data_IF_052136652493
#
_entry.id   IF_052136652493
#
_cell.length_a   1.000
_cell.length_b   1.000
_cell.length_c   1.000
_cell.angle_alpha   90.00
_cell.angle_beta   90.00
_cell.angle_gamma   90.00
#
_symmetry.space_group_name_H-M   'P 1'
#
loop_
_entity.id
_entity.type
_entity.pdbx_description
1 polymer ?
#
# COMPACT_ATOMS: atom_id res chain seq x y z
N UNK A 1 91.24 47.24 -16.94
CA UNK A 1 90.28 46.18 -16.99
C UNK A 1 90.18 45.66 -15.65
N UNK A 2 89.40 45.63 -14.99
CA UNK A 2 89.46 45.00 -13.59
C UNK A 2 88.11 44.54 -13.20
N UNK A 3 87.76 43.67 -13.42
CA UNK A 3 86.27 42.76 -13.34
C UNK A 3 86.30 42.24 -12.07
N UNK A 4 85.33 43.12 -11.48
CA UNK A 4 85.06 42.72 -9.96
C UNK A 4 84.50 41.35 -9.88
N UNK A 5 85.46 40.49 -8.82
CA UNK A 5 84.80 39.87 -8.10
C UNK A 5 83.86 39.92 -6.92
N UNK A 6 82.08 39.39 -6.76
CA UNK A 6 81.61 39.50 -5.91
C UNK A 6 81.68 38.14 -4.84
N UNK A 7 81.54 38.30 -3.65
CA UNK A 7 81.19 36.99 -2.93
C UNK A 7 80.17 37.07 -2.06
N UNK A 8 79.32 36.63 -2.51
CA UNK A 8 77.65 36.46 -1.81
C UNK A 8 76.86 35.19 -2.23
N UNK A 9 77.97 34.25 -2.25
CA UNK A 9 77.17 32.64 -2.30
C UNK A 9 77.20 31.71 -1.42
N UNK A 10 77.22 31.47 0.36
CA UNK A 10 77.86 30.87 0.78
C UNK A 10 76.77 31.07 2.05
N UNK A 11 75.90 31.89 2.17
CA UNK A 11 75.30 31.96 3.08
C UNK A 11 73.67 30.94 2.84
N UNK A 12 73.38 31.66 1.26
CA UNK A 12 72.39 30.96 0.53
C UNK A 12 71.98 29.28 0.92
N UNK A 13 73.27 28.72 0.57
CA UNK A 13 73.41 27.11 0.22
C UNK A 13 72.97 26.49 2.24
N UNK A 14 73.39 27.50 2.89
CA UNK A 14 73.06 26.89 4.48
C UNK A 14 71.43 26.95 5.21
N UNK A 15 70.87 27.75 4.13
CA UNK A 15 69.41 28.39 4.84
C UNK A 15 68.48 27.08 3.86
N UNK A 16 68.44 26.84 2.28
CA UNK A 16 68.24 25.70 1.89
C UNK A 16 68.66 24.52 2.85
N UNK A 17 69.33 23.87 2.68
CA UNK A 17 69.97 23.14 3.83
C UNK A 17 69.05 22.41 5.18
N UNK A 18 68.91 23.36 6.13
CA UNK A 18 68.24 23.41 7.24
C UNK A 18 66.90 23.21 6.53
N UNK A 19 66.21 24.29 5.46
CA UNK A 19 64.61 23.96 5.12
C UNK A 19 64.31 22.36 4.95
N UNK A 20 65.13 21.72 4.14
CA UNK A 20 64.99 20.53 3.80
C UNK A 20 65.18 19.51 4.68
N UNK A 21 66.21 19.77 6.02
CA UNK A 21 66.06 18.79 7.20
C UNK A 21 64.96 19.17 7.52
N UNK A 22 64.27 19.97 7.73
CA UNK A 22 63.16 20.21 8.58
C UNK A 22 61.73 19.74 7.74
N UNK A 23 61.58 19.74 6.24
CA UNK A 23 60.57 19.27 5.82
C UNK A 23 60.91 17.46 5.77
N UNK A 24 62.01 17.08 5.84
CA UNK A 24 61.78 15.61 5.89
C UNK A 24 61.71 14.71 7.52
N UNK A 25 61.69 15.78 8.62
CA UNK A 25 61.44 15.39 9.86
C UNK A 25 60.23 15.80 9.89
N UNK A 26 59.30 16.35 9.56
CA UNK A 26 57.53 16.95 9.56
C UNK A 26 57.45 15.29 8.54
N UNK A 27 57.87 15.40 7.55
CA UNK A 27 56.88 14.06 6.65
C UNK A 27 57.01 12.70 7.58
N UNK A 28 58.32 12.81 8.06
CA UNK A 28 58.80 11.47 9.11
C UNK A 28 57.46 11.28 9.89
N UNK A 29 57.45 12.03 10.91
CA UNK A 29 56.82 12.00 12.36
C UNK A 29 55.38 12.27 11.80
N UNK A 30 54.77 12.77 10.42
CA UNK A 30 53.51 12.76 9.98
C UNK A 30 53.02 10.80 9.62
N UNK A 31 54.19 10.43 8.73
CA UNK A 31 54.43 8.82 8.55
C UNK A 31 53.84 8.29 9.72
N UNK A 32 54.90 8.52 11.07
CA UNK A 32 54.97 7.82 11.99
C UNK A 32 53.08 7.87 12.77
N UNK A 33 53.21 9.16 13.11
CA UNK A 33 51.67 9.73 13.76
C UNK A 33 50.16 8.58 12.84
N UNK A 34 50.44 8.79 11.19
CA UNK A 34 49.24 8.07 10.73
C UNK A 34 49.58 6.44 11.04
N UNK A 35 50.85 5.84 10.88
CA UNK A 35 50.82 4.54 11.39
C UNK A 35 50.36 4.29 12.46
N UNK A 36 50.64 5.19 13.62
CA UNK A 36 50.52 4.53 15.20
C UNK A 36 48.72 4.97 15.33
N UNK A 37 48.67 5.72 14.26
CA UNK A 37 46.70 6.01 14.66
C UNK A 37 46.12 4.88 14.20
N UNK A 38 46.45 4.19 12.94
CA UNK A 38 46.17 3.27 12.01
C UNK A 38 46.41 1.90 12.97
N UNK A 39 47.45 1.68 13.70
CA UNK A 39 47.89 0.89 14.76
C UNK A 39 46.35 0.68 16.05
N UNK A 40 46.82 2.16 16.42
CA UNK A 40 45.97 2.27 17.58
C UNK A 40 44.03 2.13 17.00
N UNK A 41 43.88 2.06 15.88
CA UNK A 41 42.71 1.77 15.80
C UNK A 41 42.35 0.00 15.56
N UNK A 42 43.40 -0.59 15.01
CA UNK A 42 43.01 -1.41 14.47
C UNK A 42 43.08 -2.70 16.02
N UNK A 43 43.90 -2.20 16.90
CA UNK A 43 43.60 -3.33 18.36
C UNK A 43 42.42 -2.96 18.78
N UNK A 44 41.74 -2.18 19.12
CA UNK A 44 40.17 -1.33 19.38
C UNK A 44 39.27 -2.58 19.07
N UNK A 45 39.53 -2.97 17.84
CA UNK A 45 38.78 -4.06 17.22
C UNK A 45 38.98 -5.27 17.21
N UNK A 46 40.09 -5.85 17.83
CA UNK A 46 40.48 -7.21 18.46
C UNK A 46 40.26 -7.48 19.97
N UNK A 47 39.63 -6.57 20.48
CA UNK A 47 39.68 -6.66 21.74
C UNK A 47 37.94 -6.68 22.10
N UNK A 48 37.39 -6.79 21.55
CA UNK A 48 35.14 -7.26 21.28
C UNK A 48 35.90 -8.89 21.62
N UNK A 49 36.61 -9.73 21.24
CA UNK A 49 36.58 -11.02 20.61
C UNK A 49 36.56 -12.09 21.46
N UNK A 50 37.61 -11.29 22.65
CA UNK A 50 38.14 -12.48 23.73
C UNK A 50 37.46 -12.21 25.64
N UNK A 51 36.39 -11.54 25.34
CA UNK A 51 35.34 -11.82 26.61
C UNK A 51 33.76 -12.35 26.27
N UNK A 52 33.72 -12.25 25.15
CA UNK A 52 31.93 -13.22 24.80
C UNK A 52 32.51 -14.65 24.72
N UNK A 53 32.70 -15.08 26.10
CA UNK A 53 32.90 -16.25 26.70
C UNK A 53 31.91 -16.59 27.94
N UNK A 54 30.51 -15.52 27.32
CA UNK A 54 29.38 -15.69 28.42
C UNK A 54 28.41 -15.90 27.51
N UNK A 55 27.69 -17.06 27.96
CA UNK A 55 26.27 -17.78 27.63
C UNK A 55 26.10 -17.75 26.20
N UNK A 56 26.85 -18.57 25.12
CA UNK A 56 26.65 -18.97 23.80
C UNK A 56 24.69 -19.43 23.94
N UNK A 57 23.48 -19.13 23.48
CA UNK A 57 22.47 -19.30 23.18
C UNK A 57 22.15 -20.76 22.55
N UNK A 58 21.99 -21.71 23.52
CA UNK A 58 21.79 -23.34 23.34
C UNK A 58 19.78 -23.14 23.14
N UNK A 59 18.91 -22.48 23.56
CA UNK A 59 17.84 -22.87 23.66
C UNK A 59 17.34 -23.25 21.98
N UNK A 60 16.48 -23.68 21.88
CA UNK A 60 15.70 -24.07 20.83
C UNK A 60 15.50 -23.69 19.86
N UNK A 61 14.71 -22.03 20.29
CA UNK A 61 14.67 -20.62 19.49
C UNK A 61 15.79 -20.19 18.94
N UNK A 62 17.05 -20.22 19.50
CA UNK A 62 18.36 -20.17 19.00
C UNK A 62 18.78 -20.67 17.93
N UNK A 63 18.71 -22.20 18.06
CA UNK A 63 19.42 -22.95 17.17
C UNK A 63 18.27 -22.63 15.84
N UNK A 64 17.32 -22.48 16.11
CA UNK A 64 16.47 -21.73 14.95
C UNK A 64 17.07 -20.68 14.14
N UNK A 65 16.67 -19.65 14.97
CA UNK A 65 17.29 -18.65 14.25
C UNK A 65 18.72 -18.71 13.46
N UNK A 66 19.43 -19.30 14.28
CA UNK A 66 20.81 -19.08 13.53
C UNK A 66 20.81 -19.90 12.25
N UNK A 67 19.93 -21.26 12.47
CA UNK A 67 20.07 -21.88 11.26
C UNK A 67 18.95 -21.35 10.22
N UNK A 68 18.51 -20.46 10.29
CA UNK A 68 17.75 -19.49 9.39
C UNK A 68 18.50 -18.52 9.09
N UNK A 69 19.41 -18.20 9.52
CA UNK A 69 20.63 -17.13 9.08
C UNK A 69 21.58 -17.65 7.85
N UNK A 70 21.93 -19.26 8.67
CA UNK A 70 22.77 -19.82 7.82
C UNK A 70 21.84 -20.06 6.29
N UNK A 71 21.02 -20.31 6.14
CA UNK A 71 20.33 -20.55 5.29
C UNK A 71 20.09 -19.72 4.09
N UNK A 72 20.30 -18.05 5.03
CA UNK A 72 20.06 -16.73 3.74
C UNK A 72 21.20 -16.64 3.52
N UNK A 73 22.30 -16.47 4.71
CA UNK A 73 24.10 -15.65 4.00
C UNK A 73 24.81 -16.56 3.32
N UNK A 74 25.22 -15.65 2.44
CA UNK A 74 26.49 -16.46 1.60
C UNK A 74 27.65 -15.72 2.14
N UNK A 75 28.64 -16.60 2.92
CA UNK A 75 30.05 -16.38 3.66
C UNK A 75 30.89 -16.62 2.70
N UNK A 76 30.42 -16.42 1.28
CA UNK A 76 31.95 -16.58 0.32
C UNK A 76 31.70 -14.58 0.24
N UNK A 77 30.84 -14.36 0.68
CA UNK A 77 31.06 -12.65 -0.20
C UNK A 77 31.61 -11.95 1.33
N UNK A 78 32.60 -10.99 1.48
CA UNK A 78 33.20 -10.27 2.71
C UNK A 78 32.04 -9.39 3.06
N UNK A 79 31.86 -9.14 4.18
CA UNK A 79 30.61 -8.88 4.95
C UNK A 79 31.30 -7.04 4.54
N UNK A 80 32.49 -6.58 4.43
CA UNK A 80 32.49 -5.31 4.59
C UNK A 80 32.83 -4.62 3.30
N UNK A 81 32.48 -5.79 2.08
CA UNK A 81 32.18 -5.37 0.62
C UNK A 81 30.90 -5.29 0.16
N UNK A 82 29.88 -6.39 0.56
CA UNK A 82 28.57 -6.27 0.65
C UNK A 82 27.89 -7.01 1.15
N UNK A 83 27.65 -6.47 2.23
CA UNK A 83 26.70 -6.75 3.76
C UNK A 83 25.33 -7.32 2.84
N UNK A 84 24.20 -7.09 2.22
CA UNK A 84 23.54 -7.49 1.39
C UNK A 84 23.86 -8.77 1.05
N UNK A 85 24.44 -8.96 0.00
CA UNK A 85 24.86 -10.02 -0.47
C UNK A 85 25.54 -10.94 0.78
N UNK A 86 26.30 -10.65 1.57
CA UNK A 86 26.50 -11.80 2.61
C UNK A 86 25.67 -12.04 3.28
N UNK A 87 24.63 -11.43 3.60
CA UNK A 87 23.74 -11.63 4.70
C UNK A 87 22.39 -12.66 3.86
N UNK A 88 22.43 -11.75 2.47
CA UNK A 88 20.59 -12.11 2.15
C UNK A 88 21.16 -13.06 0.66
N UNK A 89 22.71 -13.49 0.28
CA UNK A 89 22.89 -14.16 -1.28
C UNK A 89 22.12 -15.30 -1.67
N UNK A 90 21.96 -16.18 -0.58
CA UNK A 90 21.88 -17.46 -0.99
C UNK A 90 20.46 -17.55 -0.73
N UNK A 91 19.63 -16.68 -0.04
CA UNK A 91 18.04 -16.23 -0.61
C UNK A 91 17.69 -15.59 -1.38
N UNK A 92 18.65 -15.04 -2.06
CA UNK A 92 18.33 -14.29 -3.21
C UNK A 92 18.54 -15.02 -5.01
N UNK A 93 19.79 -16.37 -4.38
CA UNK A 93 19.88 -17.06 -4.98
C UNK A 93 18.75 -18.28 -5.94
N UNK A 94 18.18 -18.53 -4.36
CA UNK A 94 16.98 -19.47 -4.38
C UNK A 94 15.67 -18.75 -4.68
N UNK A 95 15.26 -17.07 -4.37
CA UNK A 95 14.14 -16.67 -4.29
C UNK A 95 13.75 -16.69 -5.81
N UNK A 96 12.71 -17.05 -6.23
CA UNK A 96 12.06 -16.26 -7.27
C UNK A 96 12.59 -15.08 -7.82
N UNK A 97 13.22 -14.89 -8.94
CA UNK A 97 14.02 -13.36 -9.31
C UNK A 97 12.55 -11.96 -9.18
N UNK A 98 11.57 -12.59 -8.90
CA UNK A 98 10.10 -11.39 -8.82
C UNK A 98 9.62 -11.48 -7.26
N UNK A 99 10.63 -12.09 -6.24
CA UNK A 99 9.71 -12.05 -4.89
C UNK A 99 10.85 -11.22 -4.27
N UNK A 100 10.41 -10.13 -3.53
CA UNK A 100 11.12 -9.62 -2.12
C UNK A 100 11.15 -10.55 -1.33
N UNK A 101 12.23 -10.06 -0.50
CA UNK A 101 12.27 -11.35 0.93
C UNK A 101 10.78 -10.75 1.98
N UNK A 102 10.62 -9.66 1.99
CA UNK A 102 9.48 -9.15 2.44
C UNK A 102 8.43 -9.66 2.09
N UNK A 103 7.82 -10.18 0.82
CA UNK A 103 6.51 -10.76 0.34
C UNK A 103 6.47 -12.15 0.50
N UNK A 104 8.31 -13.04 0.14
CA UNK A 104 8.03 -14.47 0.63
C UNK A 104 8.49 -14.90 1.91
N UNK A 105 8.63 -13.97 2.68
CA UNK A 105 8.16 -14.28 4.46
C UNK A 105 6.54 -14.43 4.67
N UNK A 106 6.03 -13.33 4.22
CA UNK A 106 4.83 -13.19 4.14
C UNK A 106 3.59 -13.79 3.44
N UNK A 107 4.59 -14.36 2.54
CA UNK A 107 3.59 -15.76 1.69
C UNK A 107 3.45 -16.96 2.55
N UNK A 108 5.06 -17.53 3.31
CA UNK A 108 5.16 -18.30 3.78
C UNK A 108 4.53 -17.82 5.03
N UNK A 109 4.35 -16.94 6.25
CA UNK A 109 3.62 -16.63 7.16
C UNK A 109 1.85 -16.99 6.69
N UNK A 110 1.09 -16.72 5.67
CA UNK A 110 0.23 -16.71 4.97
C UNK A 110 -0.12 -18.40 4.77
N UNK A 111 0.91 -19.22 4.48
CA UNK A 111 0.81 -20.33 4.04
C UNK A 111 0.29 -21.33 5.52
N UNK A 112 1.36 -21.21 6.38
CA UNK A 112 1.47 -21.90 8.20
C UNK A 112 -0.10 -21.54 8.55
N UNK A 113 -0.73 -19.58 8.24
CA UNK A 113 -1.79 -19.68 8.99
C UNK A 113 -2.70 -20.40 8.19
N UNK A 114 -2.82 -20.49 7.07
CA UNK A 114 -3.74 -20.75 6.11
C UNK A 114 -3.57 -22.37 6.54
N UNK A 115 -2.32 -23.45 6.73
CA UNK A 115 -2.51 -24.68 7.18
C UNK A 115 -3.17 -24.81 8.48
N UNK A 116 -2.76 -24.06 9.34
CA UNK A 116 -3.12 -23.87 10.58
C UNK A 116 -5.09 -24.05 10.93
N UNK A 117 -5.49 -22.87 10.06
CA UNK A 117 -6.80 -22.56 10.28
C UNK A 117 -7.46 -23.64 9.24
N UNK A 118 -7.26 -24.48 8.48
CA UNK A 118 -7.89 -25.06 7.39
C UNK A 118 -7.72 -26.70 8.43
N UNK A 119 -6.47 -27.04 9.25
CA UNK A 119 -6.72 -28.06 10.11
C UNK A 119 -7.42 -27.88 11.41
N UNK A 120 -7.77 -26.27 11.94
CA UNK A 120 -8.74 -26.54 13.02
C UNK A 120 -10.30 -26.42 12.31
N UNK A 121 -10.39 -26.51 10.98
CA UNK A 121 -11.94 -26.17 10.78
C UNK A 121 -12.29 -27.57 10.67
N UNK A 122 -11.54 -28.16 10.22
CA UNK A 122 -11.42 -29.89 9.71
C UNK A 122 -11.43 -30.83 11.08
N UNK A 123 -11.19 -29.79 12.05
CA UNK A 123 -11.49 -30.93 13.67
C UNK A 123 -12.88 -30.97 14.21
N UNK A 124 -13.28 -32.19 14.62
CA UNK A 124 -14.44 -32.61 14.40
C UNK A 124 -15.13 -32.17 16.15
N UNK A 125 -13.97 -31.90 16.78
CA UNK A 125 -14.30 -31.34 18.34
C UNK A 125 -15.12 -29.74 18.04
N UNK A 126 -16.24 -29.82 18.21
CA UNK A 126 -16.68 -28.54 18.61
C UNK A 126 -16.46 -27.65 18.97
N UNK A 127 -16.15 -26.60 19.23
CA UNK A 127 -15.37 -25.81 20.70
C UNK A 127 -16.50 -24.60 19.79
N UNK A 128 -16.74 -23.98 20.95
CA UNK A 128 -16.98 -22.40 20.80
C UNK A 128 -15.75 -21.24 21.26
N UNK A 129 -14.82 -21.40 20.49
CA UNK A 129 -13.66 -20.53 20.88
C UNK A 129 -13.82 -19.95 19.89
N UNK A 130 -13.59 -18.87 19.98
CA UNK A 130 -12.81 -17.65 19.04
C UNK A 130 -12.00 -17.91 17.96
N UNK A 131 -11.28 -18.65 17.91
CA UNK A 131 -10.26 -19.27 17.36
C UNK A 131 -10.83 -20.23 16.03
N UNK A 132 -11.68 -21.26 16.48
CA UNK A 132 -12.43 -22.23 15.92
C UNK A 132 -13.42 -21.16 14.56
N UNK A 133 -14.13 -20.22 15.18
CA UNK A 133 -15.41 -19.56 14.61
C UNK A 133 -14.18 -18.36 13.32
N UNK A 134 -13.16 -18.24 13.81
CA UNK A 134 -12.39 -17.69 12.94
C UNK A 134 -11.60 -18.64 11.49
N UNK A 135 -11.52 -20.18 11.99
CA UNK A 135 -11.02 -21.18 11.17
C UNK A 135 -12.44 -21.57 10.34
N UNK A 136 -13.25 -22.01 10.81
CA UNK A 136 -14.89 -22.39 10.46
C UNK A 136 -14.98 -20.94 9.29
N UNK A 137 -15.01 -19.82 9.65
CA UNK A 137 -15.36 -18.48 8.81
C UNK A 137 -14.32 -18.53 7.90
N UNK A 138 -12.96 -18.62 7.78
CA UNK A 138 -11.68 -18.82 6.81
C UNK A 138 -12.16 -19.98 6.08
N UNK A 139 -12.52 -21.05 6.27
CA UNK A 139 -12.71 -21.90 5.44
C UNK A 139 -13.94 -21.92 4.51
N UNK A 140 -14.98 -21.37 5.03
CA UNK A 140 -16.10 -20.90 4.35
C UNK A 140 -15.78 -20.19 3.68
N UNK A 141 -15.14 -19.07 3.57
CA UNK A 141 -14.05 -18.15 2.20
C UNK A 141 -13.31 -18.77 1.34
N UNK A 142 -12.82 -19.61 1.47
CA UNK A 142 -11.77 -20.24 0.86
C UNK A 142 -12.45 -20.95 0.21
N UNK A 143 -13.68 -21.74 0.37
CA UNK A 143 -13.84 -22.74 -0.42
C UNK A 143 -14.84 -22.35 -1.58
N UNK A 144 -15.15 -21.05 -0.66
CA UNK A 144 -16.76 -20.25 -1.90
C UNK A 144 -15.60 -19.20 -2.84
N UNK A 145 -14.49 -19.32 -2.87
CA UNK A 145 -13.40 -18.79 -3.37
C UNK A 145 -13.04 -19.40 -4.68
N UNK A 146 -12.92 -20.84 -4.51
CA UNK A 146 -12.80 -21.98 -4.98
C UNK A 146 -13.88 -22.51 -5.95
N UNK A 147 -15.44 -22.36 -5.81
CA UNK A 147 -16.12 -23.47 -5.87
C UNK A 147 -16.72 -22.69 -6.79
N UNK A 148 -16.49 -20.72 -6.52
CA UNK A 148 -18.20 -19.78 -7.34
C UNK A 148 -16.55 -19.43 -8.70
N UNK A 149 -17.11 -19.60 -9.82
CA UNK A 149 -16.54 -18.71 -11.19
C UNK A 149 -17.00 -17.54 -11.16
N UNK A 150 -17.12 -16.84 -9.82
CA UNK A 150 -17.58 -15.46 -9.51
C UNK A 150 -17.56 -14.63 -10.68
N UNK A 151 -18.98 -14.16 -11.26
CA UNK A 151 -19.08 -12.95 -12.21
C UNK A 151 -18.62 -12.10 -10.98
N UNK A 152 -17.45 -11.12 -10.92
CA UNK A 152 -17.00 -10.45 -9.65
C UNK A 152 -17.88 -9.81 -9.40
N UNK A 153 -18.68 -8.88 -9.78
CA UNK A 153 -19.25 -8.14 -9.39
C UNK A 153 -20.76 -8.24 -8.67
N UNK A 154 -21.64 -8.87 -9.44
CA UNK A 154 -23.38 -9.42 -8.97
C UNK A 154 -22.89 -9.82 -7.86
N UNK A 155 -21.75 -11.22 -7.87
CA UNK A 155 -21.94 -11.81 -6.50
C UNK A 155 -22.17 -10.84 -5.34
N UNK A 156 -20.60 -10.07 -5.35
CA UNK A 156 -20.63 -9.21 -4.23
C UNK A 156 -21.72 -8.19 -3.61
N UNK A 157 -22.12 -7.41 -5.04
CA UNK A 157 -23.71 -7.00 -4.75
C UNK A 157 -24.44 -7.81 -3.59
N UNK A 158 -24.86 -8.51 -4.42
CA UNK A 158 -25.68 -9.43 -3.09
C UNK A 158 -25.08 -9.84 -2.35
N UNK A 159 -24.16 -10.27 -1.54
CA UNK A 159 -23.15 -10.52 -0.65
C UNK A 159 -23.34 -9.10 0.14
N UNK A 160 -22.80 -7.62 -0.15
CA UNK A 160 -22.72 -7.22 0.73
C UNK A 160 -24.24 -6.17 1.23
N UNK A 161 -25.38 -6.90 0.49
CA UNK A 161 -26.29 -6.62 0.81
C UNK A 161 -26.66 -4.73 0.24
N UNK A 162 -25.76 -4.17 -0.89
CA UNK A 162 -25.97 -3.33 -1.25
C UNK A 162 -27.14 -3.15 -2.54
N UNK A 163 -27.91 -2.30 -1.93
CA UNK A 163 -29.73 -2.35 -2.93
C UNK A 163 -28.83 -1.99 -4.55
N UNK A 164 -28.14 -1.99 -5.37
CA UNK A 164 -28.07 -1.29 -6.88
C UNK A 164 -29.22 -0.48 -7.25
N UNK A 165 -30.33 -1.20 -7.11
CA UNK A 165 -31.59 -0.24 -7.57
C UNK A 165 -31.50 0.83 -7.13
N UNK A 166 -31.55 0.57 -5.44
CA UNK A 166 -31.67 1.85 -4.91
C UNK A 166 -30.91 3.05 -4.43
N UNK A 167 -29.42 2.63 -5.11
CA UNK A 167 -28.16 3.90 -5.80
C UNK A 167 -29.10 4.57 -6.50
N UNK A 168 -29.49 3.83 -8.15
CA UNK A 168 -29.45 4.14 -9.29
C UNK A 168 -31.22 4.94 -9.13
N UNK A 169 -31.45 4.63 -8.09
CA UNK A 169 -32.95 5.42 -8.53
C UNK A 169 -33.00 6.46 -7.06
N UNK A 170 -32.15 6.97 -6.72
CA UNK A 170 -31.87 8.34 -5.67
C UNK A 170 -32.20 9.36 -6.38
N UNK A 171 -32.91 10.34 -6.15
CA UNK A 171 -34.21 11.29 -7.04
C UNK A 171 -33.15 12.74 -6.50
N UNK A 172 -32.07 12.50 -5.25
CA UNK A 172 -31.74 14.06 -5.09
C UNK A 172 -30.36 13.34 -4.42
N UNK A 173 -29.10 14.96 -4.26
CA UNK A 173 -27.99 14.45 -3.80
C UNK A 173 -28.12 14.59 -2.38
N UNK A 174 -29.14 15.46 -1.54
CA UNK A 174 -29.15 15.16 -0.21
C UNK A 174 -29.29 13.30 0.37
N UNK A 175 -30.69 12.38 -0.40
CA UNK A 175 -30.55 11.38 -0.20
C UNK A 175 -29.38 10.41 -0.43
N UNK A 176 -28.42 10.90 -1.76
CA UNK A 176 -27.33 10.08 -2.02
C UNK A 176 -26.30 9.89 -0.83
N UNK A 177 -26.08 11.82 -0.32
CA UNK A 177 -25.31 11.87 0.91
C UNK A 177 -25.69 10.23 1.94
N UNK A 178 -26.99 10.56 2.02
CA UNK A 178 -27.67 10.21 3.55
C UNK A 178 -27.11 8.64 3.20
N UNK A 179 -27.16 8.08 2.18
CA UNK A 179 -27.42 6.57 1.68
C UNK A 179 -25.82 6.09 1.88
N UNK A 180 -24.93 7.07 1.09
CA UNK A 180 -23.42 7.31 1.57
C UNK A 180 -22.88 7.06 2.66
N UNK A 181 -23.67 8.33 4.20
CA UNK A 181 -22.88 8.10 5.30
C UNK A 181 -23.55 7.04 5.91
N UNK A 182 -24.99 6.11 5.74
CA UNK A 182 -25.55 4.98 6.22
C UNK A 182 -25.02 3.90 5.75
N UNK A 183 -24.24 3.63 4.76
CA UNK A 183 -23.69 2.69 3.88
C UNK A 183 -22.19 2.86 4.66
N UNK A 184 -21.94 3.62 4.91
CA UNK A 184 -20.70 3.78 5.76
C UNK A 184 -20.51 3.41 7.12
N UNK A 185 -21.00 3.55 7.62
CA UNK A 185 -21.50 3.61 9.18
C UNK A 185 -21.72 2.03 9.31
N UNK A 186 -22.51 1.43 8.89
CA UNK A 186 -23.14 0.17 8.65
C UNK A 186 -22.60 -1.21 8.09
N UNK A 187 -21.74 -0.62 7.02
CA UNK A 187 -20.77 -1.80 6.30
C UNK A 187 -19.23 -1.78 6.56
N UNK A 188 -18.98 -0.29 6.93
CA UNK A 188 -17.23 -0.36 7.11
C UNK A 188 -16.60 0.20 5.39
N UNK A 189 -17.40 -0.08 4.58
CA UNK A 189 -16.80 -0.22 3.22
C UNK A 189 -16.82 1.42 2.71
N UNK A 190 -15.93 1.38 2.14
CA UNK A 190 -14.94 2.41 1.76
C UNK A 190 -16.00 3.51 0.56
N UNK A 191 -16.04 4.47 0.84
CA UNK A 191 -16.78 5.73 0.36
C UNK A 191 -15.54 6.94 -0.23
N UNK A 192 -16.15 7.87 -0.99
CA UNK A 192 -15.77 9.00 -1.12
C UNK A 192 -15.51 10.52 0.09
N UNK A 193 -16.40 10.18 1.04
CA UNK A 193 -16.59 10.59 2.61
C UNK A 193 -16.08 8.95 3.48
N UNK A 194 -15.34 9.23 4.48
CA UNK A 194 -15.17 8.42 5.65
C UNK A 194 -15.65 8.68 6.97
N UNK A 195 -17.06 7.92 6.90
CA UNK A 195 -17.50 8.49 8.26
C UNK A 195 -17.32 7.32 9.49
N UNK A 196 -16.84 7.42 10.30
CA UNK A 196 -16.52 6.14 11.08
C UNK A 196 -16.87 6.19 12.90
N UNK A 197 -17.16 5.38 13.81
CA UNK A 197 -17.19 5.56 15.16
C UNK A 197 -16.07 5.39 15.91
N UNK A 198 -15.34 6.09 16.58
CA UNK A 198 -14.04 5.85 17.24
C UNK A 198 -14.73 5.84 18.68
N UNK A 199 -13.27 5.94 19.62
CA UNK A 199 -13.55 5.53 20.82
C UNK A 199 -14.47 6.96 21.45
N UNK A 200 -14.89 6.25 23.34
CA UNK A 200 -16.04 7.11 23.43
C UNK A 200 -16.94 8.02 22.49
N UNK A 201 -17.44 6.74 22.04
CA UNK A 201 -18.77 7.31 21.11
C UNK A 201 -18.47 8.34 19.85
N UNK A 202 -17.39 8.61 19.90
CA UNK A 202 -17.33 9.70 19.04
C UNK A 202 -17.11 9.53 17.39
N UNK A 203 -17.73 10.53 16.57
CA UNK A 203 -18.52 10.42 15.30
C UNK A 203 -17.35 11.14 14.49
N UNK A 204 -15.79 10.32 13.76
CA UNK A 204 -15.34 10.69 12.59
C UNK A 204 -15.49 11.24 11.28
N UNK A 205 -14.95 12.20 10.86
CA UNK A 205 -15.02 12.35 9.54
C UNK A 205 -14.06 12.84 8.45
N UNK A 206 -14.23 12.45 7.39
CA UNK A 206 -13.00 12.32 6.64
C UNK A 206 -12.97 12.48 5.45
N UNK A 207 -12.26 13.26 4.47
CA UNK A 207 -12.14 12.50 3.17
C UNK A 207 -11.68 11.23 3.14
N UNK A 208 -12.98 10.37 1.95
CA UNK A 208 -12.68 9.15 1.94
C UNK A 208 -11.86 8.85 1.01
N UNK A 209 -11.70 7.75 0.04
CA UNK A 209 -10.97 7.04 -0.82
C UNK A 209 -11.17 7.41 -2.00
N UNK A 210 -10.03 7.41 -3.51
CA UNK A 210 -10.34 7.52 -4.51
C UNK A 210 -10.23 6.30 -5.12
N UNK A 211 -10.50 6.12 -6.45
CA UNK A 211 -10.64 4.66 -7.39
C UNK A 211 -9.47 4.62 -7.54
N UNK A 212 -8.37 5.68 -7.55
CA UNK A 212 -7.34 5.56 -8.16
C UNK A 212 -6.26 5.07 -6.57
N UNK A 213 -6.60 5.87 -5.60
CA UNK A 213 -6.30 4.79 -4.10
C UNK A 213 -6.15 3.51 -3.67
N UNK A 214 -7.54 3.41 -4.09
CA UNK A 214 -8.05 1.83 -3.58
C UNK A 214 -7.71 0.61 -4.77
N UNK A 215 -6.96 0.86 -6.03
CA UNK A 215 -6.75 0.38 -7.21
C UNK A 215 -5.76 0.29 -6.74
N UNK A 216 -4.53 1.32 -6.44
CA UNK A 216 -3.47 0.95 -6.17
C UNK A 216 -2.52 1.47 -7.65
N UNK A 217 -3.22 1.67 -8.48
CA UNK A 217 -2.58 1.93 -10.12
C UNK A 217 -2.84 3.08 -11.02
N UNK A 218 -2.13 3.24 -11.92
CA UNK A 218 -2.29 4.07 -13.21
C UNK A 218 -4.13 4.39 -13.67
N UNK A 219 -4.44 5.62 -13.85
CA UNK A 219 -4.94 5.72 -14.42
C UNK A 219 -6.26 4.67 -15.66
N UNK A 220 -5.56 3.70 -16.45
CA UNK A 220 -5.59 2.93 -17.05
C UNK A 220 -6.53 1.55 -16.41
N UNK A 221 -5.41 1.35 -15.19
CA UNK A 221 -6.56 0.03 -14.52
C UNK A 221 -7.85 0.32 -13.85
N UNK A 222 -7.70 1.90 -13.82
CA UNK A 222 -8.80 2.40 -13.18
C UNK A 222 -10.46 2.59 -14.30
N UNK A 223 -9.84 2.46 -15.56
CA UNK A 223 -10.80 3.04 -16.81
C UNK A 223 -11.29 1.34 -16.97
N UNK A 224 -10.56 0.33 -17.07
CA UNK A 224 -10.57 -0.96 -17.24
C UNK A 224 -11.93 -1.32 -16.22
N UNK A 225 -11.25 -1.40 -14.67
CA UNK A 225 -12.17 -1.34 -13.80
C UNK A 225 -14.09 -0.82 -14.45
N UNK A 226 -13.51 0.31 -14.20
CA UNK A 226 -15.09 1.24 -14.20
C UNK A 226 -15.86 0.82 -15.21
N UNK A 227 -15.67 -0.13 -16.41
CA UNK A 227 -16.06 -0.08 -17.85
C UNK A 227 -16.61 -1.73 -17.59
N UNK A 228 -15.70 -2.30 -16.70
CA UNK A 228 -16.18 -3.97 -16.48
C UNK A 228 -16.99 -3.81 -15.42
N UNK A 229 -16.88 -2.79 -14.17
CA UNK A 229 -18.22 -2.74 -13.31
C UNK A 229 -19.47 -2.61 -13.74
N UNK A 230 -19.19 -1.43 -14.79
CA UNK A 230 -20.48 -0.53 -15.35
C UNK A 230 -21.21 -2.09 -16.13
N UNK A 231 -20.40 -2.83 -16.74
CA UNK A 231 -20.91 -3.96 -17.54
C UNK A 231 -22.22 -4.64 -16.90
N UNK A 232 -20.99 -5.00 -15.30
CA UNK A 232 -21.58 -6.11 -14.87
C UNK A 232 -23.25 -5.77 -13.93
N UNK A 233 -23.40 -3.98 -13.63
CA UNK A 233 -24.33 -3.07 -13.13
C UNK A 233 -25.31 -2.93 -14.25
N UNK A 234 -24.99 -3.86 -16.00
CA UNK A 234 -26.01 -3.51 -16.93
C UNK A 234 -26.36 -2.17 -17.29
N UNK A 235 -24.92 -1.77 -17.20
CA UNK A 235 -24.68 0.23 -17.55
C UNK A 235 -24.05 0.29 -18.78
N UNK A 236 -23.48 -0.83 -19.68
CA UNK A 236 -22.22 -1.45 -20.46
C UNK A 236 -22.54 -0.69 -21.79
N UNK A 237 -23.42 0.65 -22.03
CA UNK A 237 -23.27 1.20 -23.02
C UNK A 237 -22.72 2.28 -23.44
N UNK A 238 -22.53 2.99 -22.13
CA UNK A 238 -21.98 4.66 -21.95
C UNK A 238 -20.44 4.58 -22.09
N UNK A 239 -19.33 4.85 -22.97
CA UNK A 239 -18.09 4.92 -22.47
C UNK A 239 -18.26 5.89 -21.92
N UNK A 240 -18.86 7.46 -22.37
CA UNK A 240 -19.36 8.84 -22.38
C UNK A 240 -19.04 8.47 -20.71
N UNK A 241 -19.87 7.53 -20.18
CA UNK A 241 -20.08 7.36 -18.38
C UNK A 241 -18.55 6.70 -17.91
N UNK A 242 -18.10 5.89 -18.60
CA UNK A 242 -16.58 5.44 -18.05
C UNK A 242 -16.09 6.45 -18.07
N UNK A 243 -15.67 7.48 -19.12
CA UNK A 243 -14.51 8.48 -19.08
C UNK A 243 -15.00 9.60 -18.18
N UNK A 244 -16.40 9.95 -18.17
CA UNK A 244 -16.77 10.43 -16.94
C UNK A 244 -16.60 10.18 -15.42
N UNK A 245 -16.53 8.85 -14.95
CA UNK A 245 -16.49 8.27 -13.81
C UNK A 245 -14.66 8.65 -13.72
N UNK A 246 -14.14 7.97 -14.52
CA UNK A 246 -12.59 8.31 -14.75
C UNK A 246 -12.15 9.76 -14.45
N UNK A 247 -12.73 10.98 -15.23
CA UNK A 247 -12.59 12.53 -14.99
C UNK A 247 -12.91 12.55 -13.57
N UNK A 248 -13.91 12.39 -13.41
CA UNK A 248 -14.60 12.52 -11.67
C UNK A 248 -13.35 12.24 -10.65
N UNK A 249 -13.11 11.08 -10.55
CA UNK A 249 -12.25 10.20 -9.89
C UNK A 249 -10.50 11.10 -9.71
N UNK A 250 -10.12 11.66 -10.93
CA UNK A 250 -8.91 12.44 -11.22
C UNK A 250 -9.04 13.88 -10.44
N UNK A 251 -10.29 14.45 -10.56
CA UNK A 251 -10.88 15.60 -10.06
C UNK A 251 -11.11 15.08 -8.30
N UNK A 252 -11.51 14.35 -8.06
CA UNK A 252 -11.29 13.89 -6.31
C UNK A 252 -10.15 13.77 -5.65
N UNK A 253 -9.23 13.12 -6.81
CA UNK A 253 -8.03 12.66 -6.36
C UNK A 253 -6.85 14.01 -6.40
N UNK A 254 -7.14 15.17 -7.35
CA UNK A 254 -6.28 16.37 -6.86
C UNK A 254 -6.69 16.90 -5.49
N UNK A 255 -7.50 17.02 -4.83
CA UNK A 255 -8.40 17.59 -3.49
C UNK A 255 -7.50 16.68 -2.50
N UNK A 256 -5.87 15.52 -3.00
CA UNK A 256 -5.83 15.01 -1.80
C UNK A 256 -4.40 16.16 -1.33
N UNK A 257 -4.68 16.68 -0.20
CA UNK A 257 -3.66 17.75 0.02
C UNK A 257 -2.51 16.69 1.20
N UNK A 258 -0.98 17.24 1.05
CA UNK A 258 0.06 16.33 2.26
C UNK A 258 -0.02 17.43 3.56
N UNK A 259 -0.88 17.87 4.05
CA UNK A 259 -1.37 19.38 4.85
C UNK A 259 -1.34 18.00 6.15
N UNK A 260 -0.53 18.25 7.31
CA UNK A 260 -0.56 17.40 8.98
C UNK A 260 -2.12 17.19 9.00
N UNK A 261 -2.53 16.35 9.71
CA UNK A 261 -4.08 16.15 9.15
C UNK A 261 -4.46 15.87 11.12
N UNK A 262 -4.66 16.62 11.43
CA UNK A 262 -5.09 16.64 13.19
C UNK A 262 -6.82 16.44 13.30
N UNK A 263 -7.44 16.08 14.05
CA UNK A 263 -8.47 15.98 13.82
C UNK A 263 -9.65 17.17 14.82
N UNK A 264 -10.17 17.54 14.22
CA UNK A 264 -11.02 19.29 14.63
C UNK A 264 -12.63 19.01 14.73
N UNK A 265 -12.85 19.29 16.01
CA UNK A 265 -14.31 19.39 16.91
C UNK A 265 -14.91 20.08 15.84
N UNK A 266 -16.23 19.72 15.20
CA UNK A 266 -17.28 20.51 14.12
C UNK A 266 -18.57 20.15 14.45
N UNK A 267 -19.53 21.08 14.48
CA UNK A 267 -21.09 20.60 14.70
C UNK A 267 -21.13 19.87 13.20
N UNK A 268 -22.13 19.09 13.31
CA UNK A 268 -22.82 18.74 11.97
C UNK A 268 -23.54 19.93 11.15
N UNK A 269 -24.28 20.92 11.84
CA UNK A 269 -24.14 21.90 10.85
C UNK A 269 -23.64 22.98 10.00
N UNK A 270 -21.98 22.53 10.14
CA UNK A 270 -20.53 23.25 9.64
C UNK A 270 -20.50 22.28 8.49
N UNK A 271 -20.87 20.96 9.07
CA UNK A 271 -20.61 19.94 7.72
C UNK A 271 -20.86 20.80 6.28
N UNK A 272 -19.65 20.36 5.32
CA UNK A 272 -20.24 20.59 3.67
C UNK A 272 -21.02 19.81 2.88
N UNK A 273 -21.51 20.05 2.07
CA UNK A 273 -22.38 21.30 1.88
C UNK A 273 -22.94 22.10 2.44
N UNK A 274 -23.13 23.39 2.65
CA UNK A 274 -24.04 24.31 3.72
C UNK A 274 -25.65 23.95 3.10
N UNK A 275 -26.18 23.97 4.32
CA UNK A 275 -27.81 23.35 3.29
C UNK A 275 -28.29 21.87 3.51
N UNK A 276 -26.98 20.87 3.78
CA UNK A 276 -27.39 19.68 3.72
C UNK A 276 -27.11 19.19 4.99
N UNK A 277 -27.51 19.88 6.60
CA UNK A 277 -27.75 19.30 7.31
C UNK A 277 -28.62 18.12 7.64
N UNK A 278 -29.93 17.87 7.00
CA UNK A 278 -30.61 17.03 7.33
C UNK A 278 -30.34 15.67 6.68
N UNK A 279 -29.55 15.77 5.61
CA UNK A 279 -29.27 14.76 5.18
C UNK A 279 -28.04 14.10 6.19
N UNK A 280 -26.83 14.55 6.34
CA UNK A 280 -26.02 14.22 7.37
C UNK A 280 -26.26 13.80 8.48
N UNK A 281 -27.57 14.81 9.24
CA UNK A 281 -28.14 13.93 10.43
C UNK A 281 -29.25 12.55 9.81
N UNK A 282 -29.64 12.88 9.05
CA UNK A 282 -30.65 11.55 8.45
C UNK A 282 -29.46 10.17 7.76
N UNK A 283 -28.27 10.19 7.70
CA UNK A 283 -27.28 9.47 7.42
C UNK A 283 -26.63 8.75 8.18
N UNK A 284 -26.26 9.77 9.30
CA UNK A 284 -25.61 9.50 10.72
C UNK A 284 -26.25 8.66 11.59
N UNK A 285 -28.10 9.54 11.60
CA UNK A 285 -29.10 8.59 12.44
C UNK A 285 -29.40 7.08 12.08
N UNK A 286 -29.70 6.83 10.91
CA UNK A 286 -29.95 5.87 9.58
C UNK A 286 -28.71 4.54 10.29
N UNK A 287 -27.56 5.11 10.14
CA UNK A 287 -26.58 3.83 10.45
C UNK A 287 -26.11 3.76 11.50
N UNK A 288 -26.21 4.60 12.84
CA UNK A 288 -26.04 3.95 14.11
C UNK A 288 -27.16 3.54 14.74
N UNK A 289 -28.37 3.48 14.28
CA UNK A 289 -29.20 2.00 14.81
C UNK A 289 -29.65 2.60 15.92
N UNK A 290 -30.22 3.87 16.16
CA UNK A 290 -30.40 4.11 17.33
C UNK A 290 -29.68 4.33 18.92
N UNK A 291 -28.30 3.67 18.46
CA UNK A 291 -27.44 3.85 19.69
C UNK A 291 -27.03 4.72 20.08
N UNK A 292 -27.30 5.89 19.10
CA UNK A 292 -26.29 7.49 19.27
C UNK A 292 -27.26 8.34 18.72
N UNK A 293 -28.26 9.42 19.26
CA UNK A 293 -29.07 10.24 18.46
C UNK A 293 -28.25 11.70 17.74
N UNK A 294 -28.05 11.85 16.40
CA UNK A 294 -27.15 13.14 16.30
C UNK A 294 -28.08 14.36 15.82
N UNK A 295 -27.96 15.25 15.84
CA UNK A 295 -28.72 16.06 15.46
C UNK A 295 -27.72 17.57 14.87
N UNK A 296 -28.38 18.26 14.55
CA UNK A 296 -27.56 19.60 14.01
C UNK A 296 -26.18 20.30 14.94
N UNK A 297 -26.67 20.16 16.62
CA UNK A 297 -25.47 20.71 17.26
C UNK A 297 -24.60 19.49 17.60
N UNK A 298 -24.89 18.27 17.56
CA UNK A 298 -24.00 17.00 17.81
C UNK A 298 -22.61 17.41 17.35
N UNK A 299 -21.67 17.25 18.43
CA UNK A 299 -20.22 17.62 17.78
C UNK A 299 -19.30 16.25 16.90
N UNK A 300 -18.90 16.66 15.81
CA UNK A 300 -18.26 15.42 15.22
C UNK A 300 -16.67 15.87 14.99
N UNK A 301 -15.77 14.58 14.86
CA UNK A 301 -14.41 15.15 14.31
C UNK A 301 -14.02 14.74 13.09
N UNK A 302 -13.76 16.31 12.70
CA UNK A 302 -13.32 16.13 11.11
C UNK A 302 -12.00 16.39 10.98
N UNK A 303 -11.46 15.57 9.91
CA UNK A 303 -10.39 15.90 9.35
C UNK A 303 -10.25 16.02 7.60
N UNK A 304 -9.27 17.28 7.12
CA UNK A 304 -9.53 17.25 6.25
C UNK A 304 -10.65 18.34 5.53
N UNK A 305 -10.94 19.04 6.09
CA UNK A 305 -12.22 19.89 6.11
C UNK A 305 -12.32 20.25 4.52
N UNK A 306 -11.54 21.27 4.00
CA UNK A 306 -11.38 21.77 3.04
C UNK A 306 -11.54 21.16 1.61
N UNK A 307 -11.01 19.48 2.05
CA UNK A 307 -10.98 18.29 1.05
C UNK A 307 -12.21 17.81 1.10
N UNK A 308 -13.04 17.44 2.34
CA UNK A 308 -14.60 16.81 2.18
C UNK A 308 -15.67 18.31 1.22
N UNK A 309 -15.27 19.46 1.65
CA UNK A 309 -16.20 20.47 1.14
C UNK A 309 -15.60 20.71 -0.63
N UNK A 310 -14.63 20.37 -1.11
CA UNK A 310 -14.35 20.11 -2.31
C UNK A 310 -15.13 19.35 -3.29
N UNK A 311 -14.74 17.97 -2.59
CA UNK A 311 -15.43 16.40 -2.54
C UNK A 311 -16.77 16.73 -2.67
N UNK A 312 -17.72 17.06 -1.85
CA UNK A 312 -19.02 17.63 -1.70
C UNK A 312 -19.74 18.66 -2.61
N UNK A 313 -18.75 19.52 -2.99
CA UNK A 313 -19.41 20.81 -3.85
C UNK A 313 -19.25 19.82 -5.24
N UNK A 314 -18.20 19.32 -5.82
CA UNK A 314 -18.25 18.31 -7.20
C UNK A 314 -19.23 17.63 -7.55
N UNK A 315 -19.27 16.70 -6.42
CA UNK A 315 -20.59 15.47 -6.06
C UNK A 315 -21.90 16.07 -6.69
N UNK A 316 -21.92 17.55 -5.62
CA UNK A 316 -23.12 18.26 -5.75
C UNK A 316 -23.33 18.37 -7.10
N UNK A 317 -22.61 19.39 -8.17
CA UNK A 317 -22.10 20.10 -9.40
C UNK A 317 -22.53 19.02 -10.65
N UNK A 318 -22.09 17.50 -10.72
CA UNK A 318 -22.70 16.65 -11.51
C UNK A 318 -23.70 16.08 -11.56
N UNK A 319 -23.64 15.58 -12.62
CA UNK A 319 -25.23 14.90 -12.92
C UNK A 319 -25.60 13.45 -11.98
N UNK A 320 -26.19 13.60 -10.92
CA UNK A 320 -26.86 12.62 -10.03
C UNK A 320 -26.31 11.34 -10.41
N UNK A 321 -26.69 11.14 -11.43
CA UNK A 321 -26.64 9.17 -12.22
C UNK A 321 -25.28 9.66 -12.28
N UNK A 322 -24.17 10.08 -12.71
CA UNK A 322 -22.64 10.30 -12.65
C UNK A 322 -22.00 10.25 -10.72
N UNK A 323 -22.86 11.25 -10.18
CA UNK A 323 -22.20 10.95 -8.51
C UNK A 323 -22.62 9.56 -7.78
N UNK A 324 -24.13 9.10 -8.16
CA UNK A 324 -24.71 7.88 -7.59
C UNK A 324 -23.82 6.91 -7.62
N UNK A 325 -23.56 6.78 -9.45
CA UNK A 325 -22.60 5.47 -9.84
C UNK A 325 -21.01 5.00 -9.99
N UNK A 326 -20.24 6.63 -9.85
CA UNK A 326 -19.40 6.53 -8.64
C UNK A 326 -19.19 6.05 -6.89
N UNK A 327 -20.11 6.55 -7.02
CA UNK A 327 -20.06 6.68 -4.79
C UNK A 327 -20.45 4.96 -4.16
N UNK A 328 -21.54 4.33 -5.61
CA UNK A 328 -21.01 2.72 -5.98
C UNK A 328 -20.35 1.99 -6.02
N UNK A 329 -19.24 3.00 -6.92
CA UNK A 329 -17.80 1.73 -7.58
C UNK A 329 -16.87 2.03 -6.57
N UNK A 330 -16.71 2.77 -5.84
CA UNK A 330 -15.50 2.78 -4.40
C UNK A 330 -16.00 1.49 -3.86
N UNK A 331 -16.71 1.06 -2.91
CA UNK A 331 -17.03 -0.08 -2.23
C UNK A 331 -16.28 -1.14 -3.10
N UNK A 332 -17.00 -1.39 -4.39
CA UNK A 332 -16.81 -2.25 -5.27
C UNK A 332 -15.07 -2.24 -5.51
N UNK A 333 -14.50 -1.43 -5.75
CA UNK A 333 -13.57 -1.31 -6.22
C UNK A 333 -12.53 -1.81 -4.59
N UNK A 334 -13.19 -1.45 -3.88
CA UNK A 334 -12.70 -1.77 -2.18
C UNK A 334 -12.33 -3.50 -2.14
N UNK A 335 -13.95 -4.11 -2.45
CA UNK A 335 -14.17 -5.38 -1.93
C UNK A 335 -13.37 -6.07 -3.26
N UNK A 336 -13.55 -5.64 -4.35
CA UNK A 336 -12.33 -6.34 -5.71
C UNK A 336 -10.98 -6.62 -5.55
N UNK A 337 -10.47 -5.02 -4.82
CA UNK A 337 -9.15 -5.57 -4.81
C UNK A 337 -8.38 -6.31 -3.26
N UNK A 338 -9.51 -6.59 -2.68
CA UNK A 338 -9.24 -7.79 -1.50
C UNK A 338 -9.25 -9.00 -2.22
N UNK A 339 -9.98 -8.90 -3.28
CA UNK A 339 -10.63 -10.60 -4.24
C UNK A 339 -9.45 -11.09 -4.62
N UNK A 340 -8.93 -9.43 -5.46
CA UNK A 340 -7.78 -9.80 -6.41
C UNK A 340 -6.57 -11.19 -6.08
N UNK A 341 -5.93 -11.62 -6.96
CA UNK A 341 -5.29 -13.02 -6.39
C UNK A 341 -3.96 -12.06 -6.20
N UNK A 342 -3.55 -12.55 -4.91
CA UNK A 342 -2.24 -11.78 -4.66
C UNK A 342 -0.65 -11.85 -5.64
N UNK A 343 -1.05 -12.65 -6.43
CA UNK A 343 -0.07 -13.01 -7.64
C UNK A 343 0.22 -12.33 -8.72
N UNK A 344 -1.05 -11.68 -9.08
CA UNK A 344 -1.41 -10.61 -10.44
C UNK A 344 -0.83 -9.37 -10.11
N UNK A 345 -0.73 -8.70 -8.94
CA UNK A 345 -0.25 -7.14 -8.78
C UNK A 345 0.88 -7.24 -8.92
N UNK A 346 2.47 -8.08 -9.27
CA UNK A 346 3.70 -7.12 -9.76
C UNK A 346 3.99 -7.51 -10.63
N UNK A 347 3.47 -8.53 -11.89
CA UNK A 347 4.10 -8.30 -13.49
C UNK A 347 4.03 -7.16 -13.80
N UNK A 348 4.33 -5.76 -13.16
CA UNK A 348 4.86 -5.08 -14.37
C UNK A 348 6.22 -5.05 -14.86
N UNK A 349 6.74 -5.45 -15.70
CA UNK A 349 8.41 -5.64 -16.00
C UNK A 349 8.02 -6.81 -17.20
N UNK A 350 8.36 -6.63 -18.49
CA UNK A 350 8.65 -7.29 -19.29
C UNK A 350 7.57 -7.70 -20.19
N UNK A 351 6.81 -6.64 -20.86
CA UNK A 351 6.24 -6.98 -22.37
C UNK A 351 6.92 -7.63 -23.55
N UNK A 352 6.30 -9.45 -23.71
CA UNK A 352 6.64 -9.53 -24.68
C UNK A 352 6.30 -11.15 -24.63
N UNK A 353 6.03 -12.19 -23.02
CA UNK A 353 5.67 -12.96 -23.09
C UNK A 353 4.30 -13.54 -22.43
N UNK A 354 3.36 -12.28 -22.38
CA UNK A 354 2.28 -12.54 -21.96
C UNK A 354 1.27 -12.60 -22.88
N UNK A 355 1.67 -12.06 -24.61
CA UNK A 355 0.68 -12.62 -25.78
C UNK A 355 0.67 -14.16 -26.24
N UNK A 356 1.87 -15.02 -25.30
CA UNK A 356 1.57 -16.80 -25.64
C UNK A 356 0.52 -17.43 -25.09
N UNK A 357 -0.14 -16.91 -23.49
CA UNK A 357 -0.95 -17.65 -22.78
C UNK A 357 -2.33 -17.02 -23.55
N UNK A 358 -2.55 -16.30 -23.89
CA UNK A 358 -3.98 -15.57 -24.08
C UNK A 358 -3.66 -15.37 -25.95
N UNK A 359 -2.64 -16.11 -26.70
CA UNK A 359 -3.17 -16.80 -27.97
C UNK A 359 -3.82 -18.62 -27.82
N UNK A 360 -2.76 -18.97 -27.03
CA UNK A 360 -3.80 -19.99 -26.89
C UNK A 360 -5.08 -20.69 -26.85
N UNK A 361 -5.66 -19.48 -25.57
CA UNK A 361 -6.50 -19.45 -25.29
C UNK A 361 -7.93 -18.99 -26.29
N UNK A 362 -7.50 -18.05 -27.00
CA UNK A 362 -8.69 -17.33 -27.92
C UNK A 362 -8.60 -18.18 -29.27
N UNK A 363 -7.26 -19.71 -29.58
CA UNK A 363 -7.35 -20.63 -30.72
C UNK A 363 -8.61 -21.59 -30.36
N UNK A 364 -8.84 -21.96 -29.21
CA UNK A 364 -10.12 -22.69 -28.43
C UNK A 364 -11.51 -22.69 -28.45
N UNK A 365 -11.44 -21.02 -28.98
CA UNK A 365 -12.48 -20.39 -28.84
C UNK A 365 -13.30 -20.51 -30.28
N UNK A 366 -12.87 -21.13 -31.49
CA UNK A 366 -13.75 -21.41 -32.72
C UNK A 366 -14.85 -22.04 -32.57
N UNK A 367 -15.86 -21.42 -33.00
CA UNK A 367 -17.46 -21.61 -32.49
C UNK A 367 -17.48 -20.24 -33.94
N UNK A 368 -18.31 -21.24 -35.20
CA UNK A 368 -18.17 -20.53 -36.26
C UNK A 368 -19.50 -19.43 -36.12
N UNK A 369 -18.67 -18.55 -36.67
CA UNK A 369 -19.71 -17.29 -37.22
C UNK A 369 -20.00 -17.34 -39.20
N UNK A 370 -21.24 -16.62 -39.44
CA UNK A 370 -21.23 -16.99 -41.12
C UNK A 370 -20.67 -16.10 -41.54
N UNK A 371 -20.25 -16.13 -42.86
CA UNK A 371 -19.58 -15.17 -43.93
C UNK A 371 -20.35 -14.20 -44.38
N UNK A 372 -19.98 -12.95 -43.43
CA UNK A 372 -20.47 -12.14 -44.21
C UNK A 372 -20.96 -10.48 -43.13
N UNK A 373 -19.13 -9.89 -42.87
CA UNK A 373 -18.91 -8.79 -42.89
C UNK A 373 -17.43 -8.18 -42.76
N UNK A 374 -16.74 -7.84 -43.75
CA UNK A 374 -15.40 -7.19 -43.88
C UNK A 374 -15.44 -6.00 -44.43
N UNK A 375 -15.58 -5.34 -43.94
CA UNK A 375 -14.97 -4.19 -44.49
C UNK A 375 -15.55 -2.78 -43.98
N UNK A 376 -14.64 -2.36 -42.95
CA UNK A 376 -13.94 -0.88 -42.54
C UNK A 376 -13.30 -0.82 -41.15
#
# INVERSE_FOLDING_TARGET
MDVASSPRSTELDASIIVCVVVAVLLVTLLAIALFAWNKLRYDDYSAVTDSVNEDACFNAACEMVVTLLGKSQDPSVPPCKDFYRHTCGRWYAKSSRRASYAIENRNDFHARVHHNLERLASATAFSNSSTYQMALFYSSCHRFKHEQRITPVEDVLNVSRIDVHQWLTVTSFPELLATIVTECLRTGLVSVISVKRGEGQRIYVDKGEDLVSILTGYSERVAYFVKDALAALGLNRNYTLATAIVALDSTIQWFNSTAPSEYHSVVVHDLPPQGFVLAWVLGLNRGLHNRTKVDGPTPLFARRLPEIRNVMWTLSSVDLNLASVYSLLLPLAQIMSYAAPLGAQEVVGESDEIDVCLRETAERFRMNFPPGLRRL
#
